data_IF_149655633796
#
_entry.id   IF_149655633796
#
_cell.length_a   1.000
_cell.length_b   1.000
_cell.length_c   1.000
_cell.angle_alpha   90.00
_cell.angle_beta   90.00
_cell.angle_gamma   90.00
#
_symmetry.space_group_name_H-M   'P 1'
#
loop_
_entity.id
_entity.type
_entity.pdbx_description
1 polymer ?
#
# COMPACT_ATOMS: atom_id res chain seq x y z
N UNK A 1 -17.98 -5.35 1.06
CA UNK A 1 -16.46 -4.80 1.17
C UNK A 1 -15.99 -3.29 1.26
N UNK A 2 -14.82 -2.90 1.39
CA UNK A 2 -14.18 -2.14 1.30
C UNK A 2 -13.07 -1.71 0.15
N UNK A 3 -12.88 -1.36 -0.85
CA UNK A 3 -11.38 -1.03 -1.66
C UNK A 3 -10.95 0.23 -1.26
N UNK A 4 -9.33 0.25 -0.75
CA UNK A 4 -8.63 1.14 -0.66
C UNK A 4 -7.51 1.33 -1.59
N UNK A 5 -7.35 2.97 -1.49
CA UNK A 5 -5.98 3.32 -2.85
C UNK A 5 -4.41 3.47 -2.12
N UNK A 6 -5.41 4.05 -0.60
CA UNK A 6 -3.55 4.86 0.34
C UNK A 6 -3.81 3.44 1.67
N UNK A 7 -2.32 3.05 1.70
CA UNK A 7 -1.66 2.82 2.66
C UNK A 7 -2.21 3.04 3.73
N UNK A 8 -2.29 4.42 4.22
CA UNK A 8 -2.54 4.85 5.33
C UNK A 8 -4.11 4.90 5.77
N UNK A 9 -5.21 4.96 4.95
CA UNK A 9 -6.48 4.63 5.35
C UNK A 9 -6.36 3.07 5.30
N UNK A 10 -6.33 2.39 4.53
CA UNK A 10 -5.77 0.71 4.52
C UNK A 10 -5.37 0.28 5.73
N UNK A 11 -4.50 0.61 5.98
CA UNK A 11 -3.77 0.05 7.28
C UNK A 11 -4.98 0.74 8.96
N UNK A 12 -5.57 1.94 8.93
CA UNK A 12 -6.35 2.10 9.82
C UNK A 12 -7.75 1.17 9.17
N UNK A 13 -7.76 1.51 8.65
CA UNK A 13 -9.49 0.89 8.46
C UNK A 13 -9.63 -0.86 8.59
N UNK A 14 -8.24 -1.79 7.67
CA UNK A 14 -7.78 -2.85 8.08
C UNK A 14 -7.80 -3.30 9.66
N UNK A 15 -6.92 -2.85 10.24
CA UNK A 15 -6.78 -2.90 11.69
C UNK A 15 -7.88 -2.67 12.94
N UNK A 16 -8.85 -1.42 12.72
CA UNK A 16 -10.17 -1.41 12.85
C UNK A 16 -11.07 -2.85 12.56
N UNK A 17 -11.01 -3.42 11.13
CA UNK A 17 -11.87 -4.81 11.30
C UNK A 17 -11.11 -5.73 11.78
N UNK A 18 -9.63 -6.10 11.50
CA UNK A 18 -9.10 -6.97 12.17
C UNK A 18 -9.57 -7.41 13.78
N UNK A 19 -9.52 -6.26 14.38
CA UNK A 19 -9.10 -5.99 15.95
C UNK A 19 -10.73 -6.43 16.26
N UNK A 20 -11.97 -5.49 15.85
CA UNK A 20 -13.33 -5.77 16.04
C UNK A 20 -13.77 -7.30 15.75
N UNK A 21 -13.23 -7.97 14.46
CA UNK A 21 -13.60 -9.31 14.09
C UNK A 21 -13.07 -10.43 14.92
N UNK A 22 -12.15 -10.04 15.85
CA UNK A 22 -11.00 -10.91 16.68
C UNK A 22 -11.16 -10.70 17.98
N UNK A 23 -11.51 -9.28 18.58
CA UNK A 23 -12.52 -9.01 19.69
C UNK A 23 -13.78 -8.41 20.24
N UNK A 24 -14.24 -9.58 21.08
CA UNK A 24 -16.07 -9.20 20.85
C UNK A 24 -16.07 -8.51 22.03
N UNK A 25 -15.58 -8.23 22.86
CA UNK A 25 -15.27 -7.00 23.97
C UNK A 25 -15.14 -5.62 23.68
N UNK A 26 -14.40 -5.78 22.55
CA UNK A 26 -13.42 -3.95 22.00
C UNK A 26 -14.44 -4.27 20.98
N UNK A 27 -15.67 -5.09 20.27
CA UNK A 27 -16.26 -4.36 18.99
C UNK A 27 -17.86 -4.15 20.20
N UNK A 28 -17.72 -4.99 20.88
CA UNK A 28 -19.48 -4.35 21.93
C UNK A 28 -18.91 -3.00 21.83
N UNK A 29 -18.02 -2.70 23.33
CA UNK A 29 -17.61 -1.53 23.44
C UNK A 29 -17.94 -0.61 22.33
N UNK A 30 -17.19 -0.81 20.99
CA UNK A 30 -17.60 0.44 19.93
C UNK A 30 -18.91 0.07 19.45
N UNK A 31 -19.54 -1.14 19.45
CA UNK A 31 -21.22 -0.81 19.14
C UNK A 31 -21.82 0.03 19.98
N UNK A 32 -21.42 0.32 21.41
CA UNK A 32 -22.31 0.78 22.21
C UNK A 32 -22.18 2.67 22.08
N UNK A 33 -21.01 2.85 21.62
CA UNK A 33 -20.83 4.09 20.95
C UNK A 33 -21.93 4.78 19.53
N UNK A 34 -21.67 3.67 18.89
CA UNK A 34 -22.65 3.31 17.61
C UNK A 34 -23.92 3.41 17.43
N UNK A 35 -24.30 2.93 18.73
CA UNK A 35 -25.59 3.03 18.86
C UNK A 35 -26.45 4.54 19.38
N UNK A 36 -25.68 5.38 19.76
CA UNK A 36 -25.99 7.10 19.50
C UNK A 36 -26.32 7.49 18.62
N UNK A 37 -25.64 6.92 17.36
CA UNK A 37 -26.23 7.28 16.20
C UNK A 37 -27.19 6.15 15.18
N UNK A 38 -27.55 5.39 15.85
CA UNK A 38 -28.24 4.33 15.03
C UNK A 38 -27.54 3.65 14.12
N UNK A 39 -25.93 3.00 14.83
CA UNK A 39 -25.22 2.53 14.01
C UNK A 39 -24.77 1.00 14.72
N UNK A 40 -24.79 0.21 13.75
CA UNK A 40 -23.78 -1.06 14.61
C UNK A 40 -22.66 -1.83 13.32
N UNK A 41 -21.65 -1.85 14.10
CA UNK A 41 -20.40 -2.92 13.30
C UNK A 41 -20.88 -4.27 13.25
N UNK A 42 -20.99 -4.74 12.51
CA UNK A 42 -21.40 -6.70 12.41
C UNK A 42 -19.94 -7.67 12.64
N UNK A 43 -18.88 -6.73 11.80
CA UNK A 43 -17.82 -7.68 11.49
C UNK A 43 -18.14 -8.42 10.43
N UNK A 44 -18.99 -8.50 9.68
CA UNK A 44 -19.11 -9.48 7.95
C UNK A 44 -18.35 -8.62 6.78
N UNK A 45 -17.71 -7.52 7.35
CA UNK A 45 -17.04 -6.71 5.73
C UNK A 45 -15.68 -7.37 5.55
N UNK A 46 -14.94 -7.23 4.57
CA UNK A 46 -13.86 -7.29 3.90
C UNK A 46 -13.47 -6.22 3.38
N UNK A 47 -11.63 -5.56 3.68
CA UNK A 47 -10.83 -4.52 3.66
C UNK A 47 -9.65 -4.93 3.07
N UNK A 48 -9.74 -4.34 1.52
CA UNK A 48 -8.60 -4.75 0.43
C UNK A 48 -8.05 -3.18 -0.05
N UNK A 49 -6.96 -3.30 -0.29
CA UNK A 49 -5.90 -2.68 -1.00
C UNK A 49 -6.07 -2.68 -2.14
N UNK A 50 -6.21 -1.72 -3.30
CA UNK A 50 -6.80 -1.55 -4.53
C UNK A 50 -5.26 -2.48 -5.45
N UNK A 51 -4.26 -2.46 -4.76
CA UNK A 51 -3.01 -3.17 -5.26
C UNK A 51 -3.36 -4.68 -5.18
N UNK A 52 -3.77 -5.02 -4.26
CA UNK A 52 -4.09 -6.35 -3.93
C UNK A 52 -5.40 -7.00 -5.32
N UNK A 53 -5.84 -6.16 -5.24
CA UNK A 53 -7.23 -6.23 -6.38
C UNK A 53 -6.55 -6.62 -7.49
N UNK A 54 -5.86 -6.21 -8.03
CA UNK A 54 -5.26 -5.60 -9.40
C UNK A 54 -3.96 -7.39 -9.46
N UNK A 55 -3.15 -7.36 -8.64
CA UNK A 55 -2.08 -8.56 -8.48
C UNK A 55 -2.52 -9.42 -7.71
N UNK A 56 -3.62 -10.31 -7.32
CA UNK A 56 -3.88 -11.10 -7.21
C UNK A 56 -5.15 -12.04 -8.09
N UNK A 57 -5.06 -12.96 -8.60
CA UNK A 57 -5.55 -13.33 -9.85
C UNK A 57 -6.33 -13.63 -9.64
N UNK A 58 -7.00 -14.62 -8.45
CA UNK A 58 -8.12 -14.38 -7.43
C UNK A 58 -9.72 -13.07 -8.55
N UNK A 59 -8.94 -11.95 -8.23
CA UNK A 59 -10.00 -11.00 -8.42
C UNK A 59 -9.08 -10.47 -10.30
N UNK A 60 -8.29 -9.42 -10.06
CA UNK A 60 -8.33 -9.03 -11.56
C UNK A 60 -6.78 -9.53 -11.75
N UNK A 61 -5.51 -9.65 -11.48
CA UNK A 61 -4.46 -10.47 -11.73
C UNK A 61 -3.39 -9.69 -12.85
N UNK A 62 -2.31 -9.78 -12.43
CA UNK A 62 -1.50 -9.36 -13.49
C UNK A 62 -1.52 -9.56 -14.77
N UNK A 63 -2.07 -10.34 -15.73
CA UNK A 63 -2.51 -10.50 -16.92
C UNK A 63 -3.34 -10.02 -17.63
N UNK A 64 -4.41 -9.46 -16.84
CA UNK A 64 -5.47 -8.56 -17.12
C UNK A 64 -4.72 -7.33 -17.24
N UNK A 65 -4.27 -6.76 -16.47
CA UNK A 65 -3.84 -5.71 -16.27
C UNK A 65 -3.37 -5.34 -17.61
N UNK A 66 -2.23 -6.39 -17.75
CA UNK A 66 -1.28 -6.51 -19.27
C UNK A 66 -2.28 -6.13 -20.31
N UNK A 67 -3.10 -7.16 -20.49
CA UNK A 67 -4.03 -7.09 -21.38
C UNK A 67 -4.89 -6.13 -21.88
N UNK A 68 -5.14 -5.20 -20.93
CA UNK A 68 -6.02 -3.91 -20.85
C UNK A 68 -5.09 -2.82 -21.64
N UNK A 69 -4.06 -2.88 -21.30
CA UNK A 69 -2.97 -1.51 -22.04
C UNK A 69 -3.14 -1.38 -23.42
N UNK A 70 -4.13 -0.01 -23.46
CA UNK A 70 -3.93 0.12 -24.90
C UNK A 70 -2.90 1.28 -25.18
N UNK A 71 -2.07 2.06 -24.17
CA UNK A 71 -1.19 2.83 -24.43
C UNK A 71 0.33 2.29 -23.49
N UNK A 72 1.06 1.49 -24.29
CA UNK A 72 2.30 1.36 -23.45
C UNK A 72 2.94 1.95 -22.86
N UNK A 73 3.48 2.24 -21.75
CA UNK A 73 4.58 3.02 -21.04
C UNK A 73 5.74 2.35 -21.90
N UNK A 74 6.22 2.04 -22.34
CA UNK A 74 7.35 0.94 -23.46
C UNK A 74 8.76 2.29 -23.50
N UNK A 75 9.68 1.69 -22.59
CA UNK A 75 10.99 3.14 -22.38
C UNK A 75 11.26 3.90 -21.32
N UNK A 76 10.09 3.99 -21.00
CA UNK A 76 9.72 4.47 -19.39
C UNK A 76 10.44 3.99 -18.59
N UNK A 77 11.70 4.59 -17.65
CA UNK A 77 12.59 3.79 -16.76
C UNK A 77 11.10 4.09 -15.29
N UNK A 78 10.50 3.16 -14.34
CA UNK A 78 9.49 3.80 -13.18
C UNK A 78 10.52 3.15 -12.08
N UNK A 79 10.59 3.96 -11.35
CA UNK A 79 11.12 3.24 -9.69
C UNK A 79 9.45 3.30 -8.69
N UNK A 80 9.62 2.38 -7.52
CA UNK A 80 8.69 1.98 -7.11
C UNK A 80 8.72 2.59 -5.78
N UNK A 81 7.50 3.03 -5.41
CA UNK A 81 7.78 3.08 -3.82
C UNK A 81 6.36 2.60 -3.03
N UNK A 82 6.58 1.49 -2.75
CA UNK A 82 6.12 0.80 -1.73
C UNK A 82 5.30 1.48 -0.58
N UNK A 83 6.06 2.50 0.36
CA UNK A 83 5.14 2.89 1.34
C UNK A 83 5.45 1.67 2.47
N UNK A 84 4.88 1.98 3.60
CA UNK A 84 5.19 1.77 4.97
C UNK A 84 3.78 0.40 5.10
N UNK A 85 2.72 1.03 5.45
CA UNK A 85 1.66 0.70 5.50
C UNK A 85 0.75 -0.57 4.79
N UNK A 86 0.90 -0.87 3.94
CA UNK A 86 0.37 -1.91 3.26
C UNK A 86 0.81 -3.27 3.53
N UNK A 87 2.40 -3.39 3.70
CA UNK A 87 2.53 -4.55 3.98
C UNK A 87 3.29 -4.87 5.13
N UNK A 88 3.17 -3.91 6.27
CA UNK A 88 3.69 -4.29 7.66
C UNK A 88 2.92 -3.83 8.02
N UNK A 89 2.40 -4.11 9.45
CA UNK A 89 2.85 -5.31 10.09
C UNK A 89 2.67 -6.71 9.35
N UNK A 90 3.81 -7.70 9.38
CA UNK A 90 3.50 -8.66 8.24
C UNK A 90 2.76 -9.54 8.84
N UNK A 91 3.12 -9.82 10.87
CA UNK A 91 2.65 -10.84 10.95
C UNK A 91 1.38 -10.78 11.24
N UNK A 92 0.58 -9.55 10.97
CA UNK A 92 -1.08 -10.03 11.19
C UNK A 92 -1.85 -9.54 9.60
N UNK A 93 -0.89 -9.34 8.58
CA UNK A 93 -1.33 -9.21 7.20
C UNK A 93 -1.59 -10.72 6.71
N UNK A 94 -3.13 -11.04 5.79
CA UNK A 94 -3.56 -12.14 5.64
C UNK A 94 -3.45 -12.32 4.42
N UNK A 95 -2.72 -11.23 3.54
CA UNK A 95 -2.32 -11.47 2.08
C UNK A 95 -2.72 -12.85 1.20
N UNK A 96 -3.44 -13.27 0.52
CA UNK A 96 -3.75 -14.44 -0.21
C UNK A 96 -2.59 -14.70 -0.82
N UNK A 97 -1.85 -13.98 -1.91
CA UNK A 97 -0.09 -13.90 -2.48
C UNK A 97 0.87 -13.65 -1.45
N UNK A 98 1.17 -14.82 -1.26
CA UNK A 98 2.95 -14.42 -0.02
C UNK A 98 3.97 -13.53 -0.62
N UNK A 99 4.07 -13.09 -2.15
CA UNK A 99 5.06 -12.15 -2.86
C UNK A 99 4.74 -10.63 -2.02
N UNK A 100 3.22 -11.05 -1.57
CA UNK A 100 2.91 -9.40 -0.95
C UNK A 100 3.27 -9.31 0.04
N UNK A 101 3.26 -10.50 0.86
CA UNK A 101 4.06 -10.54 2.53
C UNK A 101 5.08 -10.47 2.46
N UNK A 102 6.04 -10.47 1.71
CA UNK A 102 7.73 -10.23 1.93
C UNK A 102 7.76 -8.48 1.96
N UNK A 103 8.41 -8.07 3.31
CA UNK A 103 8.39 -6.63 3.26
C UNK A 103 9.67 -6.04 3.45
N UNK A 104 10.61 -7.01 2.78
CA UNK A 104 11.70 -6.46 2.57
C UNK A 104 12.01 -6.89 1.10
N UNK A 105 12.00 -8.10 0.54
CA UNK A 105 12.48 -8.05 -0.96
C UNK A 105 10.70 -7.77 -1.98
N UNK A 106 10.25 -6.96 -1.85
CA UNK A 106 8.74 -7.44 -2.44
C UNK A 106 8.78 -7.44 -3.96
N UNK A 107 8.57 -7.81 -5.72
CA UNK A 107 8.54 -7.66 -6.32
C UNK A 107 6.93 -7.70 -6.95
N UNK A 108 6.24 -7.19 -6.72
CA UNK A 108 4.80 -7.35 -7.32
C UNK A 108 4.68 -5.78 -7.65
N UNK A 109 5.04 -4.78 -7.25
CA UNK A 109 4.74 -3.44 -7.59
C UNK A 109 5.67 -3.23 -9.43
N UNK A 110 6.74 -3.76 -9.37
CA UNK A 110 7.41 -3.41 -9.92
C UNK A 110 7.16 -4.99 -11.50
N UNK A 111 6.28 -5.80 -11.15
CA UNK A 111 5.30 -6.61 -11.86
C UNK A 111 4.29 -6.02 -12.65
N UNK A 112 3.28 -5.21 -11.65
CA UNK A 112 2.67 -4.28 -12.36
C UNK A 112 3.01 -3.24 -13.29
N UNK A 113 4.14 -2.91 -12.86
CA UNK A 113 5.21 -1.49 -13.66
C UNK A 113 5.29 -1.95 -14.83
N UNK A 114 6.05 -3.52 -14.71
CA UNK A 114 6.48 -4.38 -15.92
C UNK A 114 5.14 -4.71 -17.27
N UNK A 115 3.99 -4.82 -16.06
CA UNK A 115 2.69 -5.25 -17.48
C UNK A 115 2.24 -4.00 -17.91
N UNK A 116 2.50 -2.73 -17.79
CA UNK A 116 2.02 -1.68 -18.43
C UNK A 116 3.28 -1.50 -19.16
N UNK A 117 4.04 -1.92 -19.99
CA UNK A 117 5.42 -2.46 -20.43
C UNK A 117 6.44 -1.43 -20.38
N UNK A 118 6.22 -0.78 -18.93
CA UNK A 118 7.76 0.30 -18.44
C UNK A 118 8.84 -0.94 -17.74
N UNK A 119 9.71 0.02 -17.98
CA UNK A 119 11.24 -0.60 -17.05
C UNK A 119 11.01 -0.57 -15.18
N UNK A 120 10.85 -1.55 -14.64
CA UNK A 120 11.10 -0.73 -13.30
C UNK A 120 12.36 -1.46 -12.76
N UNK A 121 12.52 0.00 -12.33
CA UNK A 121 14.05 -0.18 -11.64
C UNK A 121 14.42 0.16 -10.37
N UNK A 122 15.36 -1.22 -9.66
CA UNK A 122 15.86 -1.34 -8.47
C UNK A 122 16.89 0.16 -8.31
N UNK A 123 16.41 0.16 -6.74
CA UNK A 123 17.37 1.55 -6.51
C UNK A 123 17.77 1.38 -4.57
N UNK A 124 18.61 1.67 -4.28
CA UNK A 124 19.38 1.95 -2.84
C UNK A 124 17.83 1.93 -1.89
N UNK A 125 18.28 1.57 -0.64
CA UNK A 125 16.75 1.59 -0.15
C UNK A 125 15.78 1.95 -0.58
N UNK A 126 15.45 1.03 -1.63
CA UNK A 126 13.79 0.89 -2.09
C UNK A 126 12.50 0.91 -0.83
N UNK A 127 12.96 0.20 0.09
CA UNK A 127 11.59 -0.02 1.58
C UNK A 127 11.76 1.08 2.54
N UNK A 128 12.54 2.11 2.38
CA UNK A 128 13.04 3.19 3.39
C UNK A 128 11.53 3.64 2.92
N UNK A 129 11.30 4.14 3.94
CA UNK A 129 10.10 5.47 4.83
C UNK A 129 10.12 6.62 3.62
N UNK A 130 8.89 6.86 3.34
CA UNK A 130 8.83 8.28 2.49
C UNK A 130 9.33 9.62 3.74
N UNK A 131 9.06 9.29 4.95
CA UNK A 131 9.56 10.45 6.05
C UNK A 131 8.11 11.15 6.47
N UNK A 132 7.13 10.74 6.02
CA UNK A 132 5.60 11.99 5.97
C UNK A 132 4.87 11.31 7.15
N UNK A 133 4.93 9.49 7.64
CA UNK A 133 3.95 9.16 7.91
C UNK A 133 4.37 9.17 9.58
N UNK A 134 3.41 8.63 10.60
CA UNK A 134 3.31 9.09 12.09
C UNK A 134 3.04 10.39 12.69
N UNK A 135 2.67 11.24 12.05
CA UNK A 135 2.80 12.84 12.19
C UNK A 135 3.58 13.65 11.77
N UNK A 136 5.05 12.80 11.29
CA UNK A 136 6.22 13.88 11.34
C UNK A 136 6.13 14.57 10.28
N UNK A 137 5.20 14.32 9.11
CA UNK A 137 5.85 15.42 7.97
C UNK A 137 4.63 16.75 8.57
N UNK A 138 3.82 17.12 9.75
CA UNK A 138 2.80 17.88 10.67
C UNK A 138 3.63 18.63 11.63
N UNK A 139 4.76 17.53 12.36
CA UNK A 139 5.14 18.62 13.12
C UNK A 139 6.89 18.56 13.13
N UNK A 140 7.55 17.70 12.23
CA UNK A 140 8.97 18.11 11.93
C UNK A 140 9.58 17.85 10.60
N UNK A 141 8.44 18.82 9.68
CA UNK A 141 8.98 19.00 8.33
C UNK A 141 10.26 18.75 8.02
N UNK A 142 11.10 19.04 8.20
CA UNK A 142 12.77 19.69 7.86
C UNK A 142 13.11 17.92 8.16
N UNK A 143 12.29 17.14 9.18
CA UNK A 143 13.34 15.48 9.26
C UNK A 143 12.72 15.15 8.36
N UNK A 144 11.16 15.38 8.07
CA UNK A 144 10.49 14.30 6.99
C UNK A 144 11.28 14.81 5.74
N UNK A 145 11.26 15.81 5.18
CA UNK A 145 12.15 15.96 4.16
C UNK A 145 13.84 15.43 3.64
N UNK A 146 14.08 15.60 4.82
CA UNK A 146 15.42 14.79 5.21
C UNK A 146 15.38 13.35 4.52
N UNK A 147 14.54 12.78 5.20
CA UNK A 147 14.08 11.53 4.61
C UNK A 147 13.30 11.29 3.34
N UNK A 148 12.76 12.36 2.42
CA UNK A 148 12.35 12.18 1.35
C UNK A 148 13.51 12.53 0.42
N UNK A 149 14.27 13.35 0.68
CA UNK A 149 15.41 13.71 -0.11
C UNK A 149 16.15 12.44 -0.26
N UNK A 150 16.61 12.10 0.88
CA UNK A 150 18.06 10.68 0.38
C UNK A 150 17.17 9.68 -0.53
N UNK A 151 16.01 9.45 -0.42
CA UNK A 151 15.25 8.85 -1.55
C UNK A 151 15.31 9.17 -2.82
N UNK A 152 15.21 10.32 -3.14
CA UNK A 152 15.27 11.16 -4.43
C UNK A 152 16.72 11.09 -4.60
N UNK A 153 17.37 11.44 -4.43
CA UNK A 153 19.17 11.11 -4.05
C UNK A 153 18.99 9.94 -4.93
N UNK A 154 18.93 8.33 -4.33
CA UNK A 154 19.18 7.00 -4.86
C UNK A 154 18.33 7.24 -6.02
N UNK A 155 16.74 7.51 -6.24
CA UNK A 155 16.70 7.82 -7.29
C UNK A 155 17.23 8.35 -8.65
N UNK A 156 17.47 9.43 -8.20
CA UNK A 156 18.65 10.31 -9.41
C UNK A 156 19.92 9.66 -9.68
N UNK A 157 20.74 8.99 -8.80
CA UNK A 157 21.72 8.09 -9.31
C UNK A 157 21.45 6.97 -9.62
N UNK A 158 20.15 6.34 -10.26
CA UNK A 158 19.37 5.22 -11.00
C UNK A 158 18.62 5.62 -12.30
N UNK A 159 18.85 7.25 -12.71
CA UNK A 159 18.34 7.73 -13.77
C UNK A 159 17.01 7.23 -13.88
N UNK A 160 16.08 7.50 -13.08
CA UNK A 160 14.28 7.23 -13.31
C UNK A 160 13.98 8.14 -14.04
N UNK A 161 12.50 7.91 -14.55
CA UNK A 161 12.02 9.10 -15.68
C UNK A 161 10.83 9.32 -14.33
N UNK A 162 10.72 8.71 -13.37
CA UNK A 162 9.36 8.55 -12.83
C UNK A 162 9.25 7.58 -11.66
N UNK A 163 8.94 8.21 -10.17
CA UNK A 163 8.15 7.36 -8.76
C UNK A 163 6.69 6.80 -9.33
N UNK A 164 6.77 6.34 -8.95
CA UNK A 164 5.21 5.74 -8.86
C UNK A 164 5.05 5.15 -6.98
N UNK A 165 3.94 5.33 -6.99
CA UNK A 165 3.29 5.34 -4.87
C UNK A 165 1.93 4.41 -5.27
N UNK A 166 1.48 3.78 -4.41
CA UNK A 166 0.57 3.48 -3.74
C UNK A 166 -0.08 4.60 -2.66
N UNK A 167 0.11 5.90 -2.23
CA UNK A 167 -0.13 6.35 -0.86
C UNK A 167 -0.13 7.38 -1.28
N UNK A 168 -1.25 8.18 -1.19
CA UNK A 168 -1.63 9.84 -1.36
C UNK A 168 -0.72 10.76 -0.20
N UNK A 169 -0.52 9.87 0.81
CA UNK A 169 0.16 10.44 1.71
C UNK A 169 1.81 11.47 1.62
#
# INVERSE_FOLDING_TARGET
DIALLCNGCYKSIWEVNHKLKHNKDLRDGVNEVLKEIDMEYKGTINVYHIAELLYNDKFIGVDKVRDSVTNPLTGARIAVHYGCHLTKPHKDREFEKEVMLNTEHPVWMEELVAALGATPVEYRNKMQCCGAGGGVRGYDIVHSLDITNEKMINLKEVGVDALTDICPF
#
